data_IF_105674404920
#
_entry.id   IF_105674404920
#
_cell.length_a   1.000
_cell.length_b   1.000
_cell.length_c   1.000
_cell.angle_alpha   90.00
_cell.angle_beta   90.00
_cell.angle_gamma   90.00
#
_symmetry.space_group_name_H-M   'P 1'
#
loop_
_entity.id
_entity.type
_entity.pdbx_description
1 polymer ?
#
# COMPACT_ATOMS: atom_id res chain seq x y z
N UNK A 1 -1.84 -10.06 29.42
CA UNK A 1 -3.74 -9.20 29.66
C UNK A 1 -4.87 -9.38 29.11
N UNK A 2 -4.96 -10.58 28.88
CA UNK A 2 -6.28 -10.68 28.97
C UNK A 2 -6.92 -10.90 30.53
N UNK A 3 -5.60 -11.18 31.81
CA UNK A 3 -5.93 -11.66 32.91
C UNK A 3 -5.59 -10.44 34.18
N UNK A 4 -5.60 -9.06 33.80
CA UNK A 4 -5.09 -8.11 33.96
C UNK A 4 -6.16 -7.48 34.53
N UNK A 5 -6.03 -7.20 36.53
CA UNK A 5 -7.27 -6.94 36.82
C UNK A 5 -7.67 -5.21 36.53
N UNK A 6 -8.92 -4.17 35.87
CA UNK A 6 -8.85 -3.17 35.58
C UNK A 6 -7.84 -2.14 36.50
N UNK A 7 -7.32 -1.79 35.71
CA UNK A 7 -5.92 -0.52 36.66
C UNK A 7 -6.57 1.14 36.52
N UNK A 8 -6.70 2.02 37.27
CA UNK A 8 -6.93 3.08 36.87
C UNK A 8 -5.47 4.03 36.28
N UNK A 9 -5.27 4.61 35.53
CA UNK A 9 -4.32 5.53 34.97
C UNK A 9 -4.42 6.74 34.89
N UNK A 10 -4.01 7.99 35.53
CA UNK A 10 -3.86 9.54 35.08
C UNK A 10 -2.70 9.92 33.82
N UNK A 11 -3.41 10.17 33.30
CA UNK A 11 -2.36 10.71 31.71
C UNK A 11 -2.52 12.16 31.65
N UNK A 12 -1.72 12.71 31.87
CA UNK A 12 -1.42 14.13 31.27
C UNK A 12 -0.92 14.72 30.39
N UNK A 13 -1.36 15.38 28.91
CA UNK A 13 -0.27 15.56 27.95
C UNK A 13 -0.38 16.59 27.66
N UNK A 14 0.57 17.57 27.32
CA UNK A 14 0.39 19.26 26.59
C UNK A 14 -0.07 19.50 25.71
N UNK A 15 -1.52 19.75 25.71
CA UNK A 15 -2.16 19.93 24.76
C UNK A 15 -1.77 21.78 23.78
N UNK A 16 -0.64 21.11 23.18
CA UNK A 16 -0.21 22.23 22.33
C UNK A 16 -1.38 22.94 20.85
N UNK A 17 -1.62 23.96 21.15
CA UNK A 17 -2.22 24.57 19.57
C UNK A 17 -1.56 24.77 18.39
N UNK A 18 -1.87 23.72 17.13
CA UNK A 18 -1.64 23.23 16.32
C UNK A 18 -0.38 24.20 15.82
N UNK A 19 -0.25 25.78 16.13
CA UNK A 19 0.81 27.01 15.22
C UNK A 19 2.27 26.27 15.85
N UNK A 20 2.47 25.45 16.61
CA UNK A 20 3.65 25.27 16.90
C UNK A 20 4.30 24.07 16.29
N UNK A 21 3.66 23.48 15.20
CA UNK A 21 4.04 22.66 14.18
C UNK A 21 4.94 23.09 13.22
N UNK A 22 6.44 23.70 13.42
CA UNK A 22 7.34 24.64 12.36
C UNK A 22 6.88 24.63 11.18
N UNK A 23 6.82 25.88 10.40
CA UNK A 23 7.05 26.45 9.46
C UNK A 23 8.52 26.34 9.12
N UNK A 24 8.65 26.09 8.03
CA UNK A 24 10.14 26.31 8.09
C UNK A 24 10.68 27.59 7.92
N UNK A 25 11.81 28.04 8.66
CA UNK A 25 11.93 29.16 8.40
C UNK A 25 12.67 29.57 6.99
N UNK A 26 12.26 30.32 6.05
CA UNK A 26 12.30 31.17 5.28
C UNK A 26 13.53 32.02 5.37
N UNK A 27 15.07 31.85 4.85
CA UNK A 27 16.06 32.71 5.30
C UNK A 27 15.43 34.14 4.66
N UNK A 28 15.65 34.92 5.75
CA UNK A 28 15.88 36.61 5.33
C UNK A 28 16.39 36.84 4.45
N UNK A 29 16.83 36.93 3.29
CA UNK A 29 17.72 37.47 2.19
C UNK A 29 17.04 39.07 2.84
N UNK A 30 17.96 40.27 3.21
CA UNK A 30 18.15 41.47 2.97
C UNK A 30 18.16 42.51 2.04
N UNK A 31 17.40 43.16 1.51
CA UNK A 31 17.71 44.12 0.48
C UNK A 31 16.00 45.10 0.77
N UNK A 32 16.25 46.68 1.11
CA UNK A 32 15.60 47.79 0.78
C UNK A 32 14.08 48.16 0.81
N UNK A 33 13.85 48.69 1.77
CA UNK A 33 13.15 50.17 2.58
C UNK A 33 11.62 50.24 1.92
N UNK A 34 11.10 49.19 1.83
CA UNK A 34 9.73 48.70 1.87
C UNK A 34 9.12 48.06 2.22
N UNK A 35 8.53 48.00 3.73
CA UNK A 35 8.24 47.29 4.40
C UNK A 35 7.22 46.29 3.35
N UNK A 36 6.93 45.28 3.25
CA UNK A 36 6.21 44.24 2.42
C UNK A 36 4.72 44.29 2.84
N UNK A 37 3.35 44.08 2.37
CA UNK A 37 2.40 44.51 2.87
C UNK A 37 1.86 43.04 3.82
N UNK A 38 2.53 41.76 3.76
CA UNK A 38 2.19 40.80 4.87
C UNK A 38 3.05 41.34 6.43
N UNK A 39 4.22 42.39 6.20
CA UNK A 39 4.52 42.44 7.51
C UNK A 39 3.47 43.42 8.59
N UNK A 40 2.37 44.06 8.28
CA UNK A 40 1.89 44.44 9.01
C UNK A 40 0.73 43.49 9.40
N UNK A 41 0.40 42.58 8.91
CA UNK A 41 -0.62 41.64 8.97
C UNK A 41 0.52 40.66 10.24
N UNK A 42 1.76 40.60 10.38
CA UNK A 42 2.74 40.14 11.17
C UNK A 42 2.62 41.02 12.34
N UNK A 43 2.73 41.98 12.18
CA UNK A 43 2.88 42.79 13.23
C UNK A 43 1.09 43.11 14.22
N UNK A 44 0.27 43.09 13.55
CA UNK A 44 -1.13 42.51 14.07
C UNK A 44 -1.44 41.49 14.93
N UNK A 45 -0.63 40.40 14.29
CA UNK A 45 -0.87 38.73 15.53
C UNK A 45 0.40 39.05 16.47
N UNK A 46 1.43 39.64 16.88
CA UNK A 46 1.91 40.03 18.27
C UNK A 46 1.18 40.90 19.39
N UNK A 47 0.31 41.50 18.87
CA UNK A 47 -0.76 42.12 19.91
C UNK A 47 -2.05 41.42 19.83
N UNK A 48 -2.32 40.27 19.29
CA UNK A 48 -3.59 39.82 19.36
C UNK A 48 -3.53 39.17 20.50
N UNK A 49 -4.46 39.83 21.86
CA UNK A 49 -4.44 39.47 22.90
C UNK A 49 -4.84 37.61 22.97
N UNK A 50 -5.18 36.96 22.33
CA UNK A 50 -5.87 35.79 21.99
C UNK A 50 -4.46 34.75 21.54
N UNK A 51 -3.85 35.17 21.11
CA UNK A 51 -2.38 34.44 20.93
C UNK A 51 -1.27 34.98 21.77
N UNK A 52 -1.71 35.33 22.91
CA UNK A 52 -0.61 35.93 24.33
C UNK A 52 -0.48 34.58 24.56
N UNK A 53 0.96 33.98 25.21
CA UNK A 53 1.57 32.98 25.64
C UNK A 53 0.78 31.76 26.28
N UNK A 54 -0.59 31.37 25.64
CA UNK A 54 -0.97 30.68 26.96
C UNK A 54 0.13 29.85 27.15
N UNK A 55 -0.22 29.13 28.95
CA UNK A 55 0.98 28.32 29.18
C UNK A 55 0.14 27.15 29.23
N UNK A 56 1.06 26.38 28.43
CA UNK A 56 0.63 25.29 27.70
C UNK A 56 0.22 24.09 28.65
N UNK A 57 -1.80 24.46 28.08
CA UNK A 57 -2.63 23.62 29.00
C UNK A 57 -2.65 22.50 29.21
N UNK A 58 -1.89 22.16 29.65
CA UNK A 58 -1.85 20.55 30.55
C UNK A 58 -3.18 20.05 30.90
N UNK A 59 -4.13 19.19 30.26
CA UNK A 59 -5.09 18.48 30.50
C UNK A 59 -4.68 17.32 31.00
N UNK A 60 -5.34 16.92 32.06
CA UNK A 60 -5.15 15.47 32.76
C UNK A 60 -6.38 15.23 32.70
N UNK A 61 -6.54 13.79 32.24
CA UNK A 61 -7.73 12.54 32.47
C UNK A 61 -7.28 11.61 32.93
N UNK A 62 -8.01 10.88 33.97
CA UNK A 62 -8.30 10.41 34.52
C UNK A 62 -8.86 8.99 33.64
N UNK A 63 -8.44 7.78 33.37
CA UNK A 63 -9.18 6.59 32.46
C UNK A 63 -9.33 5.50 33.25
N UNK A 64 -10.09 4.92 32.95
CA UNK A 64 -10.06 3.19 33.92
C UNK A 64 -9.74 2.65 32.34
N UNK A 65 -8.70 1.66 32.64
CA UNK A 65 -8.15 0.87 31.84
C UNK A 65 -8.36 -0.55 31.90
N UNK A 66 -8.98 -1.20 30.73
CA UNK A 66 -10.05 -2.23 31.06
C UNK A 66 -9.16 -3.11 30.13
N UNK A 67 -7.71 -3.56 30.49
CA UNK A 67 -7.23 -4.72 29.91
C UNK A 67 -7.67 -5.51 29.02
N UNK A 68 -9.01 -6.16 29.33
CA UNK A 68 -9.67 -7.46 28.89
C UNK A 68 -10.37 -6.77 27.36
N UNK A 69 -10.90 -5.65 27.86
CA UNK A 69 -11.77 -4.97 26.57
C UNK A 69 -11.07 -4.32 25.76
N UNK A 70 -9.60 -4.57 26.00
CA UNK A 70 -8.80 -3.72 24.99
C UNK A 70 -8.38 -4.53 24.36
N UNK A 71 -7.65 -5.85 24.45
CA UNK A 71 -7.55 -7.17 24.15
C UNK A 71 -8.46 -7.84 23.43
N UNK A 72 -10.13 -7.76 23.50
CA UNK A 72 -11.16 -8.31 22.95
C UNK A 72 -10.99 -6.97 21.85
N UNK A 73 -11.33 -5.93 21.82
CA UNK A 73 -11.49 -5.04 20.76
C UNK A 73 -9.98 -5.67 20.17
N UNK A 74 -9.19 -5.21 20.00
CA UNK A 74 -7.93 -5.61 19.29
C UNK A 74 -7.84 -7.04 18.52
N UNK A 75 -8.20 -8.50 19.16
CA UNK A 75 -8.71 -9.41 18.30
C UNK A 75 -10.17 -9.26 17.40
N UNK A 76 -10.96 -8.52 17.69
CA UNK A 76 -12.06 -7.94 16.53
C UNK A 76 -11.74 -7.19 15.43
N UNK A 77 -10.79 -5.96 15.87
CA UNK A 77 -10.29 -5.29 14.56
C UNK A 77 -9.49 -6.67 13.69
N UNK A 78 -8.58 -7.35 14.02
CA UNK A 78 -7.80 -8.38 13.71
C UNK A 78 -8.69 -9.08 12.81
N UNK A 79 -9.82 -9.63 13.28
CA UNK A 79 -10.80 -10.79 12.76
C UNK A 79 -11.20 -10.09 11.49
N UNK A 80 -11.96 -8.43 11.41
CA UNK A 80 -11.83 -7.77 10.62
C UNK A 80 -11.13 -7.58 9.60
N UNK A 81 -9.98 -7.33 10.03
CA UNK A 81 -8.70 -7.56 8.65
C UNK A 81 -8.49 -8.46 8.14
N UNK A 82 -9.06 -9.92 9.15
CA UNK A 82 -8.48 -11.34 8.32
C UNK A 82 -9.72 -11.52 7.77
N UNK A 83 -10.78 -11.06 7.57
CA UNK A 83 -12.19 -11.38 6.67
C UNK A 83 -12.20 -10.32 5.61
N UNK A 84 -11.22 -9.42 5.94
CA UNK A 84 -10.55 -7.92 4.34
C UNK A 84 -9.94 -9.39 3.39
N UNK A 85 -9.01 -9.18 4.34
CA UNK A 85 -7.71 -9.75 3.47
C UNK A 85 -8.13 -10.87 2.36
N UNK A 86 -8.84 -12.31 3.14
CA UNK A 86 -8.95 -13.11 2.83
C UNK A 86 -10.00 -12.58 0.87
N UNK A 87 -10.64 -11.73 1.19
CA UNK A 87 -11.64 -11.51 -0.21
C UNK A 87 -10.58 -10.60 -0.94
N UNK A 88 -9.97 -9.61 -0.62
CA UNK A 88 -8.93 -8.85 -1.02
C UNK A 88 -7.47 -9.25 -1.63
N UNK A 89 -7.06 -10.47 -1.34
CA UNK A 89 -6.31 -11.23 -2.02
C UNK A 89 -6.64 -12.11 -3.26
N UNK A 90 -7.92 -12.45 -2.99
CA UNK A 90 -8.87 -13.10 -4.27
C UNK A 90 -8.98 -12.49 -5.33
N UNK A 91 -9.59 -11.24 -5.28
CA UNK A 91 -9.30 -9.66 -6.32
C UNK A 91 -7.99 -9.40 -6.48
N UNK A 92 -7.06 -9.59 -5.91
CA UNK A 92 -5.65 -9.13 -6.12
C UNK A 92 -5.83 -10.18 -7.38
N UNK A 93 -5.91 -11.41 -6.87
CA UNK A 93 -5.87 -13.08 -7.73
C UNK A 93 -6.35 -13.04 -9.01
N UNK A 94 -7.62 -12.25 -9.08
CA UNK A 94 -8.72 -12.18 -10.16
C UNK A 94 -7.72 -10.92 -11.33
N UNK A 95 -7.39 -9.71 -10.61
CA UNK A 95 -7.11 -8.53 -11.33
C UNK A 95 -5.89 -9.10 -12.61
N UNK A 96 -5.11 -10.56 -11.92
CA UNK A 96 -3.62 -10.75 -12.44
C UNK A 96 -4.22 -11.10 -13.66
N UNK A 97 -5.26 -12.19 -14.03
CA UNK A 97 -5.99 -12.50 -14.89
C UNK A 97 -6.77 -11.58 -15.60
N UNK A 98 -7.11 -10.88 -15.50
CA UNK A 98 -7.53 -9.30 -16.23
C UNK A 98 -6.51 -8.97 -17.01
N UNK A 99 -5.66 -8.73 -16.28
CA UNK A 99 -4.66 -7.51 -17.06
C UNK A 99 -3.79 -8.44 -17.92
N UNK A 100 -3.97 -10.13 -17.82
CA UNK A 100 -3.19 -11.10 -18.67
C UNK A 100 -4.31 -11.07 -19.77
N UNK A 101 -5.57 -11.14 -19.74
CA UNK A 101 -6.38 -11.30 -21.11
C UNK A 101 -6.30 -9.65 -21.74
N UNK A 102 -6.25 -9.08 -20.94
CA UNK A 102 -6.71 -7.26 -21.53
C UNK A 102 -4.99 -7.39 -22.43
N UNK A 103 -4.17 -7.94 -21.97
CA UNK A 103 -2.64 -7.64 -23.42
C UNK A 103 -2.96 -8.36 -24.16
N UNK A 104 -3.70 -10.29 -24.22
CA UNK A 104 -4.12 -10.96 -25.26
C UNK A 104 -4.85 -10.76 -26.29
N UNK A 105 -5.64 -10.60 -26.01
CA UNK A 105 -6.65 -10.77 -26.59
C UNK A 105 -7.31 -9.06 -27.34
N UNK A 106 -6.09 -7.96 -27.00
CA UNK A 106 -6.42 -6.30 -27.23
C UNK A 106 -7.97 -6.28 -27.18
N UNK A 107 -8.93 -7.18 -25.89
CA UNK A 107 -10.17 -6.76 -25.51
C UNK A 107 -10.32 -5.52 -24.29
N UNK A 108 -9.69 -5.20 -23.92
CA UNK A 108 -9.79 -4.63 -23.37
C UNK A 108 -10.64 -2.81 -23.80
N UNK A 109 -11.83 -2.81 -23.20
CA UNK A 109 -12.89 -2.52 -24.44
C UNK A 109 -13.56 -1.77 -23.83
N UNK A 110 -12.66 -1.16 -22.89
CA UNK A 110 -13.01 0.28 -22.53
C UNK A 110 -12.87 1.23 -23.88
N UNK A 111 -14.12 1.77 -24.28
CA UNK A 111 -14.29 2.73 -24.91
C UNK A 111 -13.34 4.05 -25.09
N UNK A 112 -11.96 3.61 -24.97
CA UNK A 112 -11.35 4.80 -24.26
C UNK A 112 -10.72 5.82 -25.69
N UNK A 113 -11.59 6.56 -26.60
CA UNK A 113 -11.33 6.85 -27.67
C UNK A 113 -10.28 8.04 -27.66
N UNK A 114 -10.02 8.47 -26.39
CA UNK A 114 -8.50 9.65 -26.77
C UNK A 114 -7.75 9.37 -25.80
N UNK A 115 -7.11 8.53 -24.74
CA UNK A 115 -6.09 8.33 -24.02
C UNK A 115 -5.13 7.07 -24.41
N UNK A 116 -5.12 6.37 -25.25
CA UNK A 116 -3.95 5.39 -25.56
C UNK A 116 -2.24 5.62 -26.13
N UNK A 117 -2.41 6.85 -26.53
CA UNK A 117 -0.90 7.02 -26.32
C UNK A 117 -0.08 7.64 -25.47
N UNK A 118 -0.28 7.68 -24.25
CA UNK A 118 0.54 7.49 -23.22
C UNK A 118 1.41 6.46 -23.05
N UNK A 119 2.35 6.01 -23.86
CA UNK A 119 3.78 5.45 -23.51
C UNK A 119 3.68 5.23 -21.95
N UNK A 120 3.60 4.16 -21.57
CA UNK A 120 3.28 3.41 -19.93
C UNK A 120 4.64 3.70 -19.49
N UNK A 121 5.48 3.80 -19.99
CA UNK A 121 7.15 3.91 -19.29
C UNK A 121 7.30 5.70 -19.19
N UNK A 122 6.34 6.50 -18.87
CA UNK A 122 6.40 8.11 -18.92
C UNK A 122 6.74 7.92 -17.47
N UNK A 123 7.76 8.31 -16.72
CA UNK A 123 8.40 8.68 -15.78
C UNK A 123 7.16 9.53 -14.70
N UNK A 124 6.53 10.41 -15.06
CA UNK A 124 6.04 11.35 -14.71
C UNK A 124 4.80 10.54 -14.33
N UNK A 125 4.37 9.07 -15.21
CA UNK A 125 2.88 8.20 -14.15
C UNK A 125 3.45 7.78 -12.97
N UNK A 126 4.66 7.22 -12.74
CA UNK A 126 5.25 6.87 -11.46
C UNK A 126 5.16 8.09 -10.97
N UNK A 127 5.69 9.25 -10.68
CA UNK A 127 5.94 10.14 -9.68
C UNK A 127 4.94 10.57 -9.14
N UNK A 128 4.04 11.05 -10.55
CA UNK A 128 2.83 11.93 -9.89
C UNK A 128 1.67 11.68 -9.57
N UNK A 129 1.24 11.34 -8.52
CA UNK A 129 -0.25 10.85 -8.31
C UNK A 129 -1.57 11.39 -8.78
N UNK A 130 -1.50 12.28 -9.34
CA UNK A 130 -2.40 13.17 -9.99
C UNK A 130 -2.46 12.34 -11.66
N UNK A 131 -1.12 11.45 -12.07
CA UNK A 131 -1.62 11.19 -13.24
C UNK A 131 -2.38 9.68 -13.66
N UNK A 132 -3.00 10.32 -14.56
CA UNK A 132 -4.18 9.23 -14.88
C UNK A 132 -3.56 7.63 -15.19
N UNK A 133 -4.12 6.49 -14.56
CA UNK A 133 -3.63 5.00 -14.64
C UNK A 133 -4.04 4.70 -16.07
N UNK A 134 -3.47 3.62 -16.24
CA UNK A 134 -3.43 3.24 -17.46
C UNK A 134 -4.70 2.45 -17.87
N UNK A 135 -5.59 2.73 -18.48
CA UNK A 135 -7.12 2.28 -18.77
C UNK A 135 -7.23 0.36 -18.07
N UNK A 136 -6.42 -0.19 -18.91
CA UNK A 136 -6.43 -1.77 -18.24
C UNK A 136 -6.29 -1.40 -16.68
N UNK A 137 -5.81 -1.41 -16.25
CA UNK A 137 -5.86 -0.83 -14.73
C UNK A 137 -6.49 -0.09 -13.92
N UNK A 138 -7.27 1.22 -14.58
CA UNK A 138 -8.41 1.68 -14.14
C UNK A 138 -9.33 0.89 -14.37
N UNK A 139 -9.43 -0.08 -14.91
CA UNK A 139 -10.75 -1.22 -15.15
C UNK A 139 -10.63 -2.63 -14.17
N UNK A 140 -9.35 -2.45 -14.19
CA UNK A 140 -9.41 -3.96 -12.85
C UNK A 140 -9.62 -3.15 -11.45
N UNK A 141 -8.82 -1.85 -11.33
CA UNK A 141 -9.47 -1.31 -10.27
C UNK A 141 -10.74 -0.67 -9.51
N UNK A 142 -11.47 -0.44 -10.87
CA UNK A 142 -12.93 -0.33 -10.74
C UNK A 142 -13.41 -1.10 -10.46
N UNK A 143 -13.20 -2.96 -10.98
CA UNK A 143 -14.04 -3.86 -10.66
C UNK A 143 -13.54 -4.14 -9.16
N UNK A 144 -12.59 -4.50 -8.68
CA UNK A 144 -11.94 -4.36 -7.45
C UNK A 144 -12.80 -3.33 -6.99
N UNK A 145 -13.18 -1.89 -6.69
CA UNK A 145 -13.83 -1.35 -5.66
C UNK A 145 -15.83 -1.50 -6.22
N UNK A 146 -16.04 -1.69 -7.16
CA UNK A 146 -17.44 -2.01 -6.87
C UNK A 146 -17.58 -3.49 -5.79
N UNK A 147 -16.38 -4.21 -5.75
CA UNK A 147 -16.73 -5.74 -4.86
C UNK A 147 -16.54 -4.92 -3.31
N UNK A 148 -15.64 -3.69 -3.28
CA UNK A 148 -15.43 -3.24 -1.88
C UNK A 148 -16.41 -2.43 -1.38
N UNK A 149 -17.70 -2.18 -1.86
CA UNK A 149 -18.80 -1.25 -1.38
C UNK A 149 -20.01 -2.41 -0.56
N UNK A 150 -19.24 -2.53 0.42
CA UNK A 150 -19.76 -3.58 1.59
C UNK A 150 -19.74 -2.33 2.76
N UNK A 151 -21.23 -1.89 3.16
CA UNK A 151 -21.39 -1.57 4.58
C UNK A 151 -20.56 -1.76 5.96
N UNK A 152 -19.85 -2.81 5.80
CA UNK A 152 -19.21 -3.04 6.69
C UNK A 152 -17.41 -3.51 6.40
N UNK A 153 -17.08 -2.56 5.92
CA UNK A 153 -15.72 -2.51 5.21
C UNK A 153 -14.92 -1.38 6.17
N UNK A 154 -13.97 -1.73 7.00
CA UNK A 154 -12.62 -0.87 7.85
C UNK A 154 -12.58 0.15 7.17
N UNK A 155 -12.09 1.26 7.57
CA UNK A 155 -11.71 2.46 6.89
C UNK A 155 -10.52 2.42 6.32
N UNK A 156 -9.93 1.58 6.88
CA UNK A 156 -8.44 0.77 6.78
C UNK A 156 -7.96 -0.18 5.57
N UNK A 157 -9.32 -0.32 5.11
CA UNK A 157 -9.66 -1.48 4.32
C UNK A 157 -8.29 -1.21 2.52
N UNK A 158 -8.81 0.21 2.14
CA UNK A 158 -8.15 0.70 0.86
C UNK A 158 -6.64 0.66 1.01
N UNK A 159 -6.09 1.20 2.17
CA UNK A 159 -4.78 0.94 2.49
C UNK A 159 -4.30 -0.13 2.48
N UNK A 160 -5.07 -1.32 3.03
CA UNK A 160 -4.63 -2.61 3.58
C UNK A 160 -4.73 -3.18 2.27
N UNK A 161 -5.46 -2.92 0.80
CA UNK A 161 -5.55 -3.10 0.39
C UNK A 161 -4.65 -3.09 -1.14
N UNK A 162 -3.75 -2.00 -0.92
CA UNK A 162 -3.13 -1.52 -1.78
C UNK A 162 -1.62 -1.61 -1.03
N UNK A 163 -1.63 -1.82 0.52
CA UNK A 163 -0.29 -2.94 1.09
C UNK A 163 -0.28 -4.70 0.57
N UNK A 164 -1.43 -5.05 0.31
CA UNK A 164 -1.20 -6.78 0.46
C UNK A 164 -0.96 -6.71 -1.75
N UNK A 165 -1.79 -5.70 -2.23
CA UNK A 165 -1.25 -5.95 -4.11
C UNK A 165 -0.04 -5.54 -4.07
N UNK A 166 0.59 -4.64 -3.42
CA UNK A 166 2.46 -4.84 -3.64
C UNK A 166 3.17 -5.59 -2.84
N UNK A 167 2.74 -6.18 -2.10
CA UNK A 167 3.49 -7.42 -0.92
C UNK A 167 3.30 -8.65 -1.73
N UNK A 168 1.86 -9.05 -2.19
CA UNK A 168 2.08 -10.03 -3.13
C UNK A 168 2.49 -10.21 -4.59
N UNK A 169 2.85 -8.82 -4.91
CA UNK A 169 3.27 -8.53 -6.57
C UNK A 169 4.78 -8.78 -6.14
N UNK A 170 5.18 -8.23 -4.99
CA UNK A 170 6.71 -8.08 -4.99
C UNK A 170 7.46 -9.36 -4.82
N UNK A 171 6.45 -10.02 -3.88
CA UNK A 171 6.75 -11.86 -3.47
C UNK A 171 6.70 -12.40 -4.66
N UNK A 172 5.68 -12.57 -5.43
CA UNK A 172 5.66 -12.82 -6.54
C UNK A 172 6.86 -12.48 -7.80
N UNK A 173 6.94 -11.83 -7.53
CA UNK A 173 8.21 -10.98 -8.33
C UNK A 173 9.72 -11.83 -8.02
N UNK A 174 9.74 -11.94 -7.41
CA UNK A 174 11.32 -12.48 -6.19
C UNK A 174 11.11 -14.19 -6.59
N UNK A 175 9.86 -15.02 -6.76
CA UNK A 175 9.63 -16.24 -6.61
C UNK A 175 9.74 -16.56 -7.97
N UNK A 176 9.26 -15.52 -9.19
CA UNK A 176 9.25 -15.79 -10.53
C UNK A 176 10.44 -15.45 -11.34
N UNK A 177 11.64 -15.07 -10.50
CA UNK A 177 13.01 -14.65 -10.80
C UNK A 177 13.75 -15.93 -10.35
N UNK A 178 13.34 -16.62 -9.33
CA UNK A 178 14.02 -17.75 -8.99
C UNK A 178 13.61 -19.22 -9.65
N UNK A 179 12.16 -19.02 -10.02
CA UNK A 179 11.56 -20.03 -10.89
C UNK A 179 12.18 -20.08 -12.65
N UNK A 180 12.37 -18.73 -12.79
CA UNK A 180 13.23 -18.24 -14.58
C UNK A 180 14.47 -19.35 -14.34
N UNK A 181 15.35 -18.67 -13.04
CA UNK A 181 16.95 -18.88 -12.71
C UNK A 181 16.68 -20.57 -13.12
N UNK A 182 15.71 -20.88 -12.37
CA UNK A 182 16.04 -22.84 -12.10
C UNK A 182 15.88 -23.60 -13.48
N UNK A 183 14.99 -22.85 -13.97
CA UNK A 183 14.41 -23.48 -15.64
C UNK A 183 15.56 -23.36 -16.95
N UNK A 184 16.86 -22.87 -16.51
CA UNK A 184 17.97 -23.21 -17.21
C UNK A 184 18.84 -22.42 -18.40
N UNK A 185 19.27 -21.87 -18.74
CA UNK A 185 20.56 -21.36 -19.54
C UNK A 185 19.34 -20.21 -20.56
N UNK A 186 17.89 -20.33 -21.21
CA UNK A 186 16.82 -19.91 -22.26
C UNK A 186 16.72 -19.33 -21.63
N UNK A 187 16.06 -19.29 -19.56
CA UNK A 187 15.40 -18.02 -19.16
C UNK A 187 16.49 -17.29 -18.35
N UNK A 188 17.48 -17.54 -18.14
CA UNK A 188 18.71 -16.66 -17.36
C UNK A 188 18.17 -15.18 -18.08
N UNK A 189 18.27 -14.91 -18.97
CA UNK A 189 17.99 -13.47 -19.49
C UNK A 189 16.75 -13.02 -18.92
N UNK A 190 15.79 -13.67 -19.04
CA UNK A 190 14.30 -13.09 -18.32
C UNK A 190 14.79 -12.98 -16.74
N UNK A 191 15.61 -13.72 -16.18
CA UNK A 191 15.64 -13.56 -14.47
C UNK A 191 16.31 -12.67 -14.48
N UNK A 192 17.13 -12.39 -15.20
CA UNK A 192 18.42 -10.80 -15.38
C UNK A 192 17.73 -9.83 -15.47
N UNK A 193 16.66 -9.55 -16.48
CA UNK A 193 16.13 -8.78 -17.03
C UNK A 193 15.09 -8.27 -15.57
N UNK A 194 14.53 -9.12 -15.37
CA UNK A 194 13.18 -9.23 -13.72
C UNK A 194 14.22 -8.68 -12.84
N UNK A 195 15.41 -9.15 -12.58
CA UNK A 195 16.44 -9.44 -11.30
C UNK A 195 16.32 -6.89 -11.59
N UNK A 196 16.95 -6.98 -12.83
CA UNK A 196 17.37 -5.50 -12.80
C UNK A 196 15.91 -4.50 -12.66
N UNK A 197 15.33 -4.53 -13.22
CA UNK A 197 13.43 -3.98 -13.16
C UNK A 197 13.40 -4.37 -11.19
N UNK A 198 13.78 -5.11 -10.49
CA UNK A 198 13.30 -5.34 -9.02
C UNK A 198 14.03 -3.90 -8.68
N UNK A 199 15.31 -4.23 -9.06
CA UNK A 199 16.48 -2.94 -8.15
C UNK A 199 15.74 -1.77 -7.93
N UNK A 200 15.04 -1.65 -9.72
CA UNK A 200 14.88 -0.16 -9.58
C UNK A 200 13.29 0.15 -8.94
N UNK A 201 12.44 -0.99 -9.03
CA UNK A 201 11.21 -1.52 -8.58
C UNK A 201 11.04 -1.51 -7.28
N UNK A 202 11.52 -1.66 -6.06
CA UNK A 202 11.43 -2.43 -4.80
C UNK A 202 11.68 -1.23 -3.99
N UNK A 203 12.03 -0.14 -3.62
CA UNK A 203 11.93 1.38 -3.28
C UNK A 203 10.43 1.55 -3.48
N UNK A 204 9.78 1.62 -4.34
CA UNK A 204 8.74 1.95 -4.69
C UNK A 204 7.52 1.15 -4.27
N UNK A 205 7.46 -0.05 -4.00
CA UNK A 205 6.86 -0.91 -3.41
C UNK A 205 7.23 -0.67 -2.06
N UNK A 206 8.21 -0.25 -1.66
CA UNK A 206 8.18 0.18 -0.01
C UNK A 206 7.30 1.20 0.54
N UNK A 207 8.28 2.45 -0.33
CA UNK A 207 7.59 3.74 0.31
C UNK A 207 7.00 3.79 -1.16
N UNK A 208 5.42 3.89 -1.67
CA UNK A 208 4.60 4.27 -2.62
C UNK A 208 4.11 5.71 -2.58
N UNK A 209 4.55 6.21 -3.89
CA UNK A 209 3.91 7.61 -3.36
C UNK A 209 2.59 7.68 -4.03
N UNK A 210 1.63 6.73 -4.42
CA UNK A 210 0.82 6.80 -4.83
C UNK A 210 0.64 5.28 -5.09
N UNK A 211 -0.74 5.03 -5.23
CA UNK A 211 -1.49 3.72 -5.01
C UNK A 211 -1.19 2.71 -6.36
N UNK A 212 -2.26 1.82 -6.28
CA UNK A 212 -1.77 1.02 -7.43
C UNK A 212 -0.26 0.74 -8.21
N UNK A 213 0.46 0.94 -7.55
CA UNK A 213 2.20 0.29 -7.75
C UNK A 213 2.40 -0.93 -8.27
N UNK A 214 1.97 -1.88 -7.98
CA UNK A 214 1.74 -3.20 -8.53
C UNK A 214 0.98 -3.38 -9.83
N UNK A 215 0.03 -2.63 -9.80
CA UNK A 215 -0.52 -2.88 -11.32
C UNK A 215 0.07 -1.91 -12.07
N UNK A 216 0.83 -0.82 -11.97
CA UNK A 216 1.87 -0.17 -12.63
C UNK A 216 2.76 -1.10 -13.25
N UNK A 217 3.70 -1.60 -11.96
CA UNK A 217 4.47 -2.69 -12.47
C UNK A 217 4.36 -3.52 -13.55
N UNK A 218 3.32 -4.06 -13.28
CA UNK A 218 2.63 -5.41 -13.95
C UNK A 218 2.38 -5.15 -15.63
N UNK A 219 1.68 -3.80 -15.92
CA UNK A 219 1.48 -3.14 -17.04
C UNK A 219 2.78 -2.98 -17.45
N UNK A 220 3.32 -2.33 -16.99
CA UNK A 220 5.31 -1.77 -17.18
C UNK A 220 5.66 -3.27 -18.01
N UNK A 221 5.58 -4.44 -17.58
CA UNK A 221 5.96 -5.49 -17.92
C UNK A 221 5.50 -6.03 -19.13
N UNK A 222 4.21 -6.21 -19.42
CA UNK A 222 3.31 -6.58 -20.32
C UNK A 222 3.39 -5.77 -21.53
N UNK A 223 3.68 -4.41 -21.34
CA UNK A 223 3.73 -3.82 -22.70
C UNK A 223 4.96 -3.52 -23.18
N UNK A 224 6.19 -4.21 -22.39
CA UNK A 224 7.62 -3.97 -22.96
C UNK A 224 7.63 -4.52 -24.07
N UNK A 225 8.23 -4.43 -24.96
CA UNK A 225 9.02 -5.23 -25.97
C UNK A 225 10.11 -6.06 -25.86
N UNK A 226 10.03 -7.41 -26.51
CA UNK A 226 10.96 -7.93 -26.48
C UNK A 226 11.97 -7.81 -27.04
N UNK A 227 13.52 -8.15 -26.38
CA UNK A 227 14.17 -7.51 -26.42
C UNK A 227 15.62 -8.82 -26.63
N UNK A 228 16.67 -8.22 -27.68
CA UNK A 228 17.78 -9.74 -27.90
C UNK A 228 18.75 -8.47 -27.22
N UNK A 229 19.87 -9.69 -26.63
CA UNK A 229 21.10 -8.79 -26.27
C UNK A 229 22.25 -9.68 -26.49
N UNK A 230 23.32 -9.36 -27.11
CA UNK A 230 24.59 -10.37 -27.33
C UNK A 230 25.68 -10.10 -26.28
N UNK A 231 25.65 -11.18 -25.77
CA UNK A 231 26.53 -11.58 -24.70
C UNK A 231 27.40 -12.62 -24.58
N UNK A 232 29.08 -12.11 -24.74
CA UNK A 232 29.97 -13.58 -24.84
C UNK A 232 29.75 -14.64 -26.29
N UNK A 233 29.17 -13.46 -27.35
CA UNK A 233 28.87 -14.30 -28.40
C UNK A 233 27.52 -14.96 -28.30
N UNK A 234 27.40 -15.09 -27.24
CA UNK A 234 25.94 -15.67 -27.43
C UNK A 234 24.76 -14.37 -27.37
N UNK A 235 23.72 -14.80 -28.25
CA UNK A 235 22.59 -14.01 -28.33
C UNK A 235 21.82 -14.58 -26.93
N UNK A 236 21.24 -13.41 -26.93
CA UNK A 236 20.42 -13.49 -25.47
C UNK A 236 18.79 -13.03 -25.62
N UNK A 237 17.74 -13.99 -25.52
CA UNK A 237 16.12 -13.20 -26.07
C UNK A 237 15.70 -13.14 -24.90
N UNK A 238 15.27 -11.68 -24.50
CA UNK A 238 13.96 -11.59 -23.65
C UNK A 238 12.63 -11.40 -23.77
N UNK A 239 12.04 -11.88 -23.13
CA UNK A 239 10.31 -11.80 -23.57
C UNK A 239 9.64 -11.24 -22.47
N UNK A 240 9.40 -10.01 -21.78
CA UNK A 240 9.11 -9.35 -21.07
C UNK A 240 7.45 -10.16 -20.58
N UNK A 241 6.41 -10.31 -21.78
CA UNK A 241 5.59 -11.37 -21.18
C UNK A 241 5.55 -12.11 -20.98
N UNK A 242 6.29 -13.26 -21.11
CA UNK A 242 6.59 -14.23 -20.89
C UNK A 242 6.81 -13.76 -18.98
N UNK A 243 8.26 -13.04 -18.52
CA UNK A 243 8.07 -12.86 -17.47
C UNK A 243 7.02 -12.35 -16.71
N UNK A 244 6.13 -11.25 -17.18
CA UNK A 244 4.83 -10.47 -16.58
C UNK A 244 3.83 -12.19 -16.70
N UNK A 245 3.87 -13.15 -17.24
CA UNK A 245 2.94 -14.16 -17.40
C UNK A 245 3.55 -15.19 -15.96
N UNK A 246 4.21 -15.66 -15.54
CA UNK A 246 5.28 -16.35 -14.66
C UNK A 246 5.31 -14.95 -13.07
N UNK A 247 5.01 -14.12 -13.68
CA UNK A 247 4.68 -12.88 -11.91
C UNK A 247 3.82 -13.27 -11.35
N UNK A 248 2.62 -13.23 -12.68
CA UNK A 248 1.51 -13.55 -12.35
C UNK A 248 0.77 -14.84 -12.12
N UNK A 249 1.73 -15.87 -12.54
CA UNK A 249 1.32 -16.96 -12.13
C UNK A 249 2.07 -17.33 -10.18
N UNK A 250 2.79 -16.69 -10.04
CA UNK A 250 3.54 -16.83 -8.93
C UNK A 250 2.96 -16.10 -7.93
N UNK A 251 2.12 -15.01 -8.20
CA UNK A 251 1.31 -14.00 -7.31
C UNK A 251 -0.33 -14.81 -6.95
N UNK A 252 -0.79 -15.55 -7.83
CA UNK A 252 -1.66 -16.63 -7.51
C UNK A 252 -1.23 -17.82 -6.41
N UNK A 253 -0.07 -17.97 -7.46
CA UNK A 253 0.54 -19.25 -5.90
C UNK A 253 0.22 -18.84 -4.40
N UNK A 254 1.00 -17.63 -4.41
CA UNK A 254 1.58 -17.44 -3.28
C UNK A 254 0.15 -16.84 -2.52
N UNK A 255 -0.56 -15.93 -3.55
CA UNK A 255 -2.22 -15.81 -2.72
C UNK A 255 -3.24 -16.70 -2.26
N UNK A 256 -3.05 -17.86 -3.17
CA UNK A 256 -3.79 -18.84 -2.70
C UNK A 256 -2.81 -19.18 -1.22
N UNK A 257 -1.87 -19.14 -0.79
CA UNK A 257 -0.99 -19.55 0.66
C UNK A 257 -1.23 -18.81 1.41
N UNK A 258 -1.33 -17.45 0.55
CA UNK A 258 -1.49 -16.44 1.69
C UNK A 258 -3.11 -16.52 2.51
N UNK A 259 -4.44 -17.11 1.62
CA UNK A 259 -5.62 -17.22 2.42
C UNK A 259 -5.47 -18.15 2.92
N UNK A 260 -5.05 -19.37 3.01
CA UNK A 260 -5.10 -20.74 3.83
C UNK A 260 -4.31 -20.12 4.66
N UNK A 261 -2.81 -19.40 5.06
CA UNK A 261 -2.26 -18.70 6.21
C UNK A 261 -3.37 -18.04 7.26
N UNK A 262 -4.37 -16.74 6.63
CA UNK A 262 -4.85 -16.14 7.12
C UNK A 262 -6.32 -16.93 7.84
N UNK A 263 -6.81 -18.19 6.95
CA UNK A 263 -8.02 -18.57 7.76
C UNK A 263 -7.12 -19.47 8.88
N UNK A 264 -6.56 -20.02 8.95
CA UNK A 264 -5.76 -20.66 9.96
C UNK A 264 -5.78 -19.35 11.02
N UNK A 265 -6.02 -18.43 11.05
CA UNK A 265 -5.48 -17.29 12.35
C UNK A 265 -6.60 -17.41 13.06
N UNK A 266 -8.15 -17.54 11.98
CA UNK A 266 -9.60 -17.31 12.53
C UNK A 266 -9.91 -18.28 13.94
N UNK A 267 -9.32 -19.92 13.69
CA UNK A 267 -8.91 -20.75 14.08
C UNK A 267 -8.37 -20.49 15.42
N UNK A 268 -7.25 -19.75 15.45
CA UNK A 268 -6.69 -19.73 17.52
C UNK A 268 -6.56 -18.36 17.32
N UNK A 269 -7.51 -17.77 17.14
CA UNK A 269 -8.39 -16.67 18.00
C UNK A 269 -9.69 -17.12 18.13
N UNK A 270 -10.50 -18.17 18.00
CA UNK A 270 -11.14 -18.81 18.51
C UNK A 270 -11.04 -19.83 19.84
N UNK A 271 -9.46 -20.04 19.50
CA UNK A 271 -8.72 -20.83 20.77
C UNK A 271 -8.61 -19.64 22.00
N UNK A 272 -8.01 -18.80 21.91
CA UNK A 272 -7.84 -17.48 22.63
C UNK A 272 -9.16 -17.07 23.14
N UNK A 273 -9.85 -17.21 22.51
CA UNK A 273 -11.40 -16.59 23.02
C UNK A 273 -12.12 -17.39 24.12
N UNK A 274 -11.94 -19.10 23.67
CA UNK A 274 -12.67 -19.86 24.51
C UNK A 274 -11.92 -19.80 25.52
N UNK A 275 -10.69 -20.12 25.89
CA UNK A 275 -9.75 -20.03 26.84
C UNK A 275 -9.83 -18.70 28.08
N UNK A 276 -9.92 -17.29 27.19
CA UNK A 276 -10.78 -16.36 27.95
C UNK A 276 -12.10 -16.27 28.69
N UNK A 277 -13.13 -17.46 27.62
CA UNK A 277 -14.30 -17.63 28.22
C UNK A 277 -14.27 -18.67 29.69
N UNK A 278 -13.61 -19.60 29.29
CA UNK A 278 -13.57 -20.55 30.18
C UNK A 278 -12.76 -20.35 31.65
N UNK A 279 -12.05 -19.17 32.01
CA UNK A 279 -11.06 -18.56 32.44
C UNK A 279 -12.65 -18.11 33.02
N UNK A 280 -13.17 -17.23 32.63
CA UNK A 280 -14.25 -16.21 32.96
C UNK A 280 -15.64 -17.39 34.33
N UNK A 281 -15.44 -18.73 33.84
CA UNK A 281 -16.41 -19.22 34.25
C UNK A 281 -16.11 -19.85 35.41
N UNK A 282 -14.92 -19.98 35.64
CA UNK A 282 -13.94 -20.74 36.82
C UNK A 282 -13.79 -19.43 38.19
N UNK A 283 -14.35 -18.47 37.73
CA UNK A 283 -14.20 -17.69 39.25
C UNK A 283 -15.27 -17.37 39.73
#
# INVERSE_FOLDING_TARGET
MLKAPPEEYSVSYKVGTADTAGMPQIPQTGADGAEPPWASASASRRNNPYLQKQEPQTREYQTILEPRRIARGLLSIRQQIADEWMKDISIIAAEGEYLRACHQDDVCSVEVDSFLTVNTTDVKVLEDPAAPLPPALMAASTQAFNSWNLPDSSPFRSANFDLLQRALTREAALAAMKSLARRGDEHAANAEFLRARLVRWSPRFEEPKRRQMAGLFLTELLHESPTIQRRDGKALFTDPSLVAAEVLEQRLRIATRWQEAVSQTADKQADVLREDLNEQNSV
#
